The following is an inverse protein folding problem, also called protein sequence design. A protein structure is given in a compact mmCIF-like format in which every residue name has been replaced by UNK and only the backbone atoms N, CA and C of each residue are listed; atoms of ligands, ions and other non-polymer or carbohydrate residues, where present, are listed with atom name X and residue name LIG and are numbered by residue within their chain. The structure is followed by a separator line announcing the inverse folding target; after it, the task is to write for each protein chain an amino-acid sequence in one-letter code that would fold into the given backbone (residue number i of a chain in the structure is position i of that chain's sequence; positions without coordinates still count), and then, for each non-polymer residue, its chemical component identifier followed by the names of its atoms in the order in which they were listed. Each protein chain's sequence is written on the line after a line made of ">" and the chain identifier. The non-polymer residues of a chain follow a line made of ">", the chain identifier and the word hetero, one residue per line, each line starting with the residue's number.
data_IF_650229935710
#
_entry.id   IF_650229935710
#
_cell.length_a   1.000
_cell.length_b   1.000
_cell.length_c   1.000
_cell.angle_alpha   90.00
_cell.angle_beta   90.00
_cell.angle_gamma   90.00
#
_symmetry.space_group_name_H-M   'P 1'
#
loop_
_entity.id
_entity.type
_entity.pdbx_description
1 polymer ?
#
# COMPACT_ATOMS: atom_id res chain seq x y z
N UNK A 1 32.68 -15.99 -12.99
CA UNK A 1 33.89 -15.15 -13.51
C UNK A 1 34.28 -13.93 -12.15
N UNK A 2 35.00 -14.19 -11.36
CA UNK A 2 35.11 -13.02 -10.26
C UNK A 2 35.35 -11.53 -10.95
N UNK A 3 34.36 -10.69 -10.52
CA UNK A 3 34.40 -9.57 -11.18
C UNK A 3 35.42 -8.96 -10.08
N UNK A 4 36.44 -8.31 -10.60
CA UNK A 4 37.72 -7.44 -10.31
C UNK A 4 36.63 -6.14 -9.38
N UNK A 5 36.74 -7.03 -8.08
CA UNK A 5 36.93 -5.62 -6.47
C UNK A 5 38.27 -4.83 -6.28
N UNK A 6 38.23 -3.79 -6.42
CA UNK A 6 39.45 -3.29 -6.25
C UNK A 6 40.11 -3.30 -4.66
N UNK A 7 41.19 -3.38 -4.74
CA UNK A 7 41.91 -3.82 -3.73
C UNK A 7 41.89 -2.74 -1.71
N UNK A 8 41.16 -2.19 -2.26
CA UNK A 8 40.79 -0.94 -1.22
C UNK A 8 39.40 -1.53 -0.80
N UNK A 9 38.42 -2.27 -1.06
CA UNK A 9 37.32 -3.16 -0.69
C UNK A 9 37.59 -4.00 -0.11
N UNK A 10 38.67 -4.43 -0.13
CA UNK A 10 38.64 -6.26 0.66
C UNK A 10 39.41 -5.87 1.97
N UNK A 11 39.25 -4.87 2.73
CA UNK A 11 39.87 -4.73 4.16
C UNK A 11 38.69 -4.00 4.96
N UNK A 12 37.19 -3.58 5.15
CA UNK A 12 36.22 -3.39 5.41
C UNK A 12 35.56 -4.61 6.34
N UNK A 13 35.57 -4.88 7.61
CA UNK A 13 34.85 -5.94 8.17
C UNK A 13 33.16 -5.56 7.51
N UNK A 14 32.89 -6.76 6.88
CA UNK A 14 31.48 -7.17 6.35
C UNK A 14 30.31 -7.05 7.25
N UNK A 15 29.69 -6.05 7.50
CA UNK A 15 29.08 -5.79 8.58
C UNK A 15 27.39 -6.15 8.31
N UNK A 16 26.61 -6.92 8.64
CA UNK A 16 25.42 -7.32 8.27
C UNK A 16 24.61 -6.44 8.20
N UNK A 17 24.85 -5.02 8.60
CA UNK A 17 24.16 -4.00 9.35
C UNK A 17 24.52 -3.17 8.13
N UNK A 18 23.67 -2.24 7.43
CA UNK A 18 23.72 -0.99 6.76
C UNK A 18 24.66 -0.19 7.50
N UNK A 19 25.88 0.59 6.78
CA UNK A 19 25.97 1.94 7.94
C UNK A 19 25.23 2.75 8.52
N UNK A 20 24.26 2.96 8.01
CA UNK A 20 22.99 3.91 8.82
C UNK A 20 22.48 3.61 10.23
N UNK A 21 21.82 2.06 9.80
CA UNK A 21 21.45 1.10 10.64
C UNK A 21 22.29 1.33 12.03
N UNK A 22 23.37 0.77 11.53
CA UNK A 22 24.98 0.54 12.57
C UNK A 22 24.95 1.86 13.29
N UNK A 23 25.42 2.89 12.69
CA UNK A 23 25.08 4.25 13.80
C UNK A 23 23.65 4.21 14.52
N UNK A 24 22.79 4.30 14.15
CA UNK A 24 21.27 4.43 14.99
C UNK A 24 21.37 3.43 16.28
N UNK A 25 22.13 2.22 15.41
CA UNK A 25 22.13 1.67 16.67
C UNK A 25 23.44 1.23 17.94
N UNK A 26 24.24 2.24 17.32
CA UNK A 26 25.10 2.02 18.50
C UNK A 26 25.15 3.47 19.41
N UNK A 27 24.38 4.32 18.76
CA UNK A 27 23.50 5.94 19.36
C UNK A 27 22.66 5.10 20.36
N UNK A 28 21.26 4.16 20.18
CA UNK A 28 20.84 3.38 20.98
C UNK A 28 21.17 2.98 22.29
N UNK A 29 22.32 1.88 21.98
CA UNK A 29 23.42 1.37 22.84
C UNK A 29 24.48 2.09 23.64
N UNK A 30 24.66 3.27 23.47
CA UNK A 30 25.48 3.99 23.88
C UNK A 30 26.80 3.56 23.63
N UNK A 31 27.12 3.09 22.56
CA UNK A 31 28.32 2.22 21.63
C UNK A 31 29.17 3.81 21.68
N UNK A 32 30.32 3.76 22.22
CA UNK A 32 31.15 4.53 21.85
C UNK A 32 31.95 4.14 20.70
N UNK A 33 31.57 4.89 19.71
CA UNK A 33 32.20 4.41 18.25
C UNK A 33 32.79 5.33 17.74
N UNK A 34 33.99 5.32 17.96
CA UNK A 34 35.73 6.23 17.62
C UNK A 34 35.58 5.93 15.58
N UNK A 35 34.46 5.70 15.07
CA UNK A 35 34.32 4.73 13.84
C UNK A 35 33.32 5.83 12.78
N UNK A 36 34.42 6.70 11.72
CA UNK A 36 33.49 7.34 10.77
C UNK A 36 32.87 6.29 10.48
N UNK A 37 31.50 6.28 10.34
CA UNK A 37 30.55 5.10 9.81
C UNK A 37 30.57 6.08 8.10
N UNK A 38 31.24 5.74 6.96
CA UNK A 38 30.94 5.92 5.85
C UNK A 38 29.55 5.91 4.99
N UNK A 39 28.61 6.51 5.46
CA UNK A 39 27.76 6.45 4.60
C UNK A 39 27.55 7.11 3.60
N UNK A 40 27.85 6.37 2.11
CA UNK A 40 27.65 7.22 0.89
C UNK A 40 26.55 8.10 0.56
N UNK A 41 26.95 9.44 0.50
CA UNK A 41 25.39 10.00 0.31
C UNK A 41 24.73 9.42 -1.25
N UNK A 42 23.45 9.48 -1.27
CA UNK A 42 22.67 9.36 -2.10
C UNK A 42 22.98 10.25 -3.49
N UNK A 43 22.67 9.82 -4.51
CA UNK A 43 22.80 10.63 -5.52
C UNK A 43 21.40 10.91 -6.35
N UNK A 44 20.84 11.94 -6.24
CA UNK A 44 18.95 12.24 -6.56
C UNK A 44 19.28 13.11 -7.96
N UNK A 45 18.47 12.61 -9.04
CA UNK A 45 18.25 13.44 -9.96
C UNK A 45 17.37 14.55 -9.66
N UNK A 46 17.70 16.00 -10.01
CA UNK A 46 16.97 16.97 -9.40
C UNK A 46 15.58 17.35 -10.51
N UNK A 47 14.63 17.13 -9.25
CA UNK A 47 13.53 17.84 -10.68
C UNK A 47 13.57 18.88 -11.86
N UNK A 48 13.32 18.49 -13.21
CA UNK A 48 13.07 19.44 -14.18
C UNK A 48 11.71 19.99 -14.20
N UNK A 49 11.45 21.32 -13.84
CA UNK A 49 10.23 21.50 -14.12
C UNK A 49 9.42 21.79 -15.58
N UNK A 50 10.84 22.00 -16.49
CA UNK A 50 9.92 22.87 -17.73
C UNK A 50 10.13 22.24 -18.89
N UNK A 51 10.36 20.31 -18.98
CA UNK A 51 10.37 20.44 -20.12
C UNK A 51 9.35 18.51 -20.31
N UNK A 52 8.31 18.50 -21.16
CA UNK A 52 7.53 17.44 -21.13
C UNK A 52 8.00 17.07 -22.44
N UNK A 53 8.27 15.51 -22.99
CA UNK A 53 8.89 15.27 -24.34
C UNK A 53 8.31 15.42 -25.79
N UNK A 54 8.06 16.23 -26.36
CA UNK A 54 7.35 16.11 -27.54
C UNK A 54 6.92 14.45 -28.20
N UNK A 55 7.77 13.71 -27.32
CA UNK A 55 7.43 12.58 -28.13
C UNK A 55 7.79 10.91 -26.86
N UNK A 56 6.60 10.24 -26.11
CA UNK A 56 6.87 9.58 -25.51
C UNK A 56 7.78 8.71 -26.03
N UNK A 57 8.99 8.44 -25.22
CA UNK A 57 9.86 7.52 -25.12
C UNK A 57 9.63 5.93 -24.41
N UNK A 58 9.90 4.70 -25.48
CA UNK A 58 9.72 3.38 -24.41
C UNK A 58 10.50 3.13 -23.74
N UNK A 59 9.87 3.35 -22.58
CA UNK A 59 10.65 2.61 -21.20
C UNK A 59 10.63 1.32 -20.98
N UNK A 60 11.86 1.18 -20.33
CA UNK A 60 11.77 -0.56 -19.78
C UNK A 60 11.60 -0.69 -18.00
N UNK A 61 10.76 -0.33 -17.34
CA UNK A 61 10.23 0.18 -15.81
C UNK A 61 10.86 -1.48 -15.06
N UNK A 62 11.45 -1.56 -13.94
CA UNK A 62 11.33 -1.72 -13.12
C UNK A 62 10.43 -1.64 -11.98
N UNK A 63 9.69 -2.46 -11.12
CA UNK A 63 8.88 -2.40 -10.44
C UNK A 63 9.63 -3.07 -8.85
N UNK A 64 9.67 -2.67 -8.23
CA UNK A 64 10.26 -3.79 -6.70
C UNK A 64 9.55 -3.89 -5.36
N UNK A 65 9.03 -5.11 -5.30
CA UNK A 65 8.29 -5.03 -3.41
C UNK A 65 8.83 -6.00 -3.13
N UNK A 66 9.37 -5.41 -1.69
CA UNK A 66 9.37 -6.59 -0.32
C UNK A 66 8.34 -7.35 0.38
N UNK A 67 7.57 -7.50 -0.75
CA UNK A 67 5.81 -8.04 -0.16
C UNK A 67 5.54 -9.14 -1.57
N UNK A 68 5.01 -10.46 -1.22
CA UNK A 68 4.63 -11.40 -1.99
C UNK A 68 3.90 -10.73 -3.23
N UNK A 69 4.23 -10.83 -4.41
CA UNK A 69 3.48 -10.60 -5.58
C UNK A 69 4.11 -11.43 -6.98
N UNK A 70 2.77 -11.87 -7.94
CA UNK A 70 1.42 -11.69 -7.36
C UNK A 70 0.68 -12.06 -5.94
N UNK A 71 0.07 -11.75 -5.88
CA UNK A 71 -0.82 -11.88 -4.37
C UNK A 71 -2.29 -11.46 -4.21
N UNK A 72 -3.26 -11.63 -3.49
CA UNK A 72 -4.04 -11.33 -2.94
C UNK A 72 -4.27 -9.39 -2.37
N UNK A 73 -5.02 -9.05 -2.39
CA UNK A 73 -4.72 -7.33 -1.74
C UNK A 73 -5.02 -6.58 -2.76
N UNK A 74 -4.71 -4.93 -1.84
CA UNK A 74 -4.63 -3.91 -2.59
C UNK A 74 -3.44 -3.25 -2.97
N UNK A 75 -2.33 -3.83 -2.72
CA UNK A 75 -0.62 -3.33 -2.74
C UNK A 75 -0.50 -4.42 -4.32
N UNK A 76 -1.01 -5.87 -4.36
CA UNK A 76 -0.65 -6.37 -6.03
C UNK A 76 -2.08 -5.53 -6.63
N UNK A 77 -3.01 -5.25 -6.20
CA UNK A 77 -3.85 -5.02 -7.29
C UNK A 77 -3.24 -3.68 -7.91
N UNK A 78 -2.81 -2.70 -6.77
CA UNK A 78 -2.34 -1.68 -7.69
C UNK A 78 -0.86 -1.68 -8.57
N UNK A 79 0.24 -3.10 -8.07
CA UNK A 79 0.89 -3.14 -8.98
C UNK A 79 0.80 -3.76 -10.21
N UNK A 80 -0.43 -5.02 -10.23
CA UNK A 80 -0.79 -4.88 -11.77
C UNK A 80 -1.47 -4.30 -12.63
N UNK A 81 -2.42 -3.34 -12.09
CA UNK A 81 -2.37 -2.21 -12.54
C UNK A 81 -1.70 -0.99 -13.35
N UNK A 82 -0.44 -0.95 -12.77
CA UNK A 82 0.56 -0.14 -13.12
C UNK A 82 1.04 -0.98 -14.14
N UNK A 83 1.16 -2.61 -13.88
CA UNK A 83 1.88 -3.13 -14.70
C UNK A 83 1.49 -3.20 -16.27
N UNK A 84 -0.15 -3.60 -16.53
CA UNK A 84 -0.71 -3.73 -17.10
C UNK A 84 -1.02 -2.66 -18.35
N UNK A 85 -1.42 -1.60 -17.42
CA UNK A 85 -1.29 -0.12 -18.23
C UNK A 85 -0.42 0.33 -18.71
N UNK A 86 1.40 -0.02 -18.16
CA UNK A 86 2.41 0.48 -18.96
C UNK A 86 2.62 -0.55 -19.92
N UNK A 87 2.04 -1.49 -20.28
CA UNK A 87 2.29 -2.66 -21.24
C UNK A 87 1.20 -1.93 -22.48
N UNK A 88 -0.12 -1.87 -21.97
CA UNK A 88 -0.64 -1.34 -23.13
C UNK A 88 -0.83 0.26 -23.23
N UNK A 89 0.04 0.98 -23.27
CA UNK A 89 1.24 1.88 -23.49
C UNK A 89 2.41 1.97 -24.36
N UNK A 90 2.77 0.63 -24.24
CA UNK A 90 3.97 0.09 -25.17
C UNK A 90 5.46 -0.03 -23.90
N UNK A 91 5.26 0.44 -23.34
CA UNK A 91 6.26 0.20 -22.23
C UNK A 91 6.62 -1.27 -21.84
N UNK A 92 8.12 -1.60 -21.10
CA UNK A 92 8.18 -2.82 -20.84
C UNK A 92 8.41 -2.61 -19.50
N UNK A 93 7.87 -4.00 -18.87
CA UNK A 93 7.24 -3.97 -16.96
C UNK A 93 8.10 -4.97 -16.66
N UNK A 94 8.86 -4.92 -15.59
CA UNK A 94 9.53 -6.25 -14.95
C UNK A 94 8.56 -5.91 -13.39
N UNK A 95 8.64 -6.53 -12.87
CA UNK A 95 7.93 -6.51 -11.01
C UNK A 95 9.08 -8.05 -10.36
N UNK A 96 9.52 -7.41 -9.46
CA UNK A 96 10.47 -7.95 -8.81
C UNK A 96 9.91 -8.39 -7.41
N UNK A 97 10.14 -9.26 -6.85
CA UNK A 97 9.57 -9.82 -5.26
C UNK A 97 10.12 -10.86 -4.60
N UNK A 98 9.90 -10.98 -3.51
CA UNK A 98 10.43 -12.33 -3.22
C UNK A 98 9.65 -13.48 -3.27
N UNK A 99 8.69 -13.58 -4.20
CA UNK A 99 8.03 -15.22 -4.73
C UNK A 99 8.66 -15.18 -5.51
N UNK A 100 10.02 -14.62 -6.09
CA UNK A 100 10.96 -15.10 -7.65
C UNK A 100 12.57 -15.79 -6.62
N UNK A 101 12.50 -15.76 -5.23
CA UNK A 101 13.67 -16.33 -4.70
C UNK A 101 13.35 -17.92 -4.62
N UNK A 102 14.79 -18.69 -4.63
CA UNK A 102 14.48 -19.73 -4.35
C UNK A 102 14.69 -20.74 -3.07
N UNK A 103 14.42 -21.87 -3.07
CA UNK A 103 14.40 -22.56 -1.85
C UNK A 103 15.64 -22.63 -0.78
N UNK A 104 17.10 -22.10 -1.83
CA UNK A 104 18.42 -21.87 -1.21
C UNK A 104 18.12 -20.70 -0.86
N UNK A 105 17.56 -19.64 -1.56
CA UNK A 105 17.84 -18.17 -0.67
C UNK A 105 16.58 -18.22 0.60
N UNK A 106 15.66 -19.03 0.58
CA UNK A 106 15.03 -19.21 1.77
C UNK A 106 15.13 -20.03 3.04
N UNK A 107 15.68 -21.35 2.55
CA UNK A 107 16.01 -22.17 3.58
C UNK A 107 17.39 -22.14 4.12
N UNK A 108 18.91 -21.96 2.99
CA UNK A 108 19.78 -21.13 3.38
C UNK A 108 20.35 -20.47 3.74
N UNK A 109 20.46 -19.28 2.91
CA UNK A 109 21.15 -17.72 2.90
C UNK A 109 20.27 -16.74 4.01
N UNK A 110 18.81 -16.91 3.75
CA UNK A 110 17.98 -16.46 4.96
C UNK A 110 18.95 -16.72 6.71
N UNK A 111 18.38 -18.01 6.81
CA UNK A 111 18.87 -18.69 8.29
C UNK A 111 20.15 -18.19 8.71
N UNK A 112 21.22 -18.40 7.74
CA UNK A 112 22.43 -18.27 7.81
C UNK A 112 22.95 -16.67 8.23
N UNK A 113 21.98 -15.86 6.97
CA UNK A 113 22.37 -14.04 7.47
C UNK A 113 21.70 -14.17 8.86
N UNK A 114 20.79 -14.24 9.47
CA UNK A 114 20.03 -14.41 10.67
C UNK A 114 20.82 -14.58 11.60
N UNK A 115 21.82 -15.79 11.67
CA UNK A 115 22.61 -15.99 12.55
C UNK A 115 23.78 -15.46 12.23
N UNK A 116 24.18 -15.01 11.58
CA UNK A 116 25.27 -13.63 11.42
C UNK A 116 24.85 -12.70 12.40
N UNK A 117 23.58 -12.09 12.02
CA UNK A 117 23.24 -10.91 12.71
C UNK A 117 22.98 -11.06 14.12
N UNK A 118 22.60 -11.97 14.63
CA UNK A 118 22.45 -12.26 15.70
C UNK A 118 23.55 -12.65 16.56
N UNK A 119 24.78 -13.02 16.24
CA UNK A 119 26.17 -13.02 16.70
C UNK A 119 27.07 -11.52 16.87
N UNK A 120 26.49 -10.87 15.57
CA UNK A 120 27.14 -9.32 15.58
C UNK A 120 26.21 -8.83 17.05
N UNK A 121 24.98 -8.97 16.77
CA UNK A 121 24.06 -8.00 17.86
C UNK A 121 24.39 -8.54 19.38
N UNK A 122 24.62 -9.52 19.54
CA UNK A 122 25.42 -9.99 20.64
C UNK A 122 26.60 -10.04 20.95
N UNK A 123 27.49 -10.17 20.23
CA UNK A 123 29.25 -9.37 20.53
C UNK A 123 29.04 -7.87 20.56
N UNK A 124 28.29 -7.37 19.90
CA UNK A 124 28.65 -5.79 19.88
C UNK A 124 27.71 -5.24 21.04
N UNK A 125 26.20 -5.39 21.57
CA UNK A 125 25.29 -4.67 22.11
C UNK A 125 24.91 -5.82 23.27
N UNK A 126 25.42 -6.88 23.31
CA UNK A 126 25.47 -8.16 24.38
C UNK A 126 23.52 -8.34 24.59
N UNK A 127 23.00 -7.84 23.63
CA UNK A 127 21.45 -8.65 23.28
C UNK A 127 21.56 -8.66 21.88
N UNK A 128 20.26 -9.13 21.29
CA UNK A 128 19.70 -9.53 20.05
C UNK A 128 18.39 -9.14 20.24
N UNK A 129 17.95 -8.71 19.01
CA UNK A 129 16.13 -8.30 18.72
C UNK A 129 15.85 -9.43 17.42
N UNK A 130 14.80 -10.02 17.84
CA UNK A 130 14.52 -11.10 16.73
C UNK A 130 13.94 -10.17 15.28
N UNK A 131 13.17 -9.18 15.62
CA UNK A 131 12.56 -8.42 14.56
C UNK A 131 13.49 -7.57 13.66
N UNK A 132 14.44 -7.17 14.29
CA UNK A 132 15.56 -6.63 13.69
C UNK A 132 16.48 -7.25 12.75
N UNK A 133 17.01 -8.88 13.75
CA UNK A 133 17.64 -9.74 13.27
C UNK A 133 16.79 -10.27 11.68
N UNK A 134 15.44 -11.16 12.07
CA UNK A 134 14.53 -11.07 10.42
C UNK A 134 14.19 -10.26 9.90
N UNK A 135 14.72 -8.81 9.78
CA UNK A 135 14.05 -7.76 8.96
C UNK A 135 15.77 -7.90 8.13
N UNK A 136 16.36 -7.69 9.01
CA UNK A 136 17.73 -7.63 8.48
C UNK A 136 18.71 -8.60 7.02
N UNK A 137 18.22 -10.05 7.53
CA UNK A 137 18.29 -11.23 7.08
C UNK A 137 17.77 -11.45 5.61
N UNK A 138 16.85 -11.08 5.51
CA UNK A 138 15.46 -10.84 4.37
C UNK A 138 16.40 -10.01 3.63
N UNK A 139 16.40 -8.63 3.80
CA UNK A 139 16.72 -7.39 3.38
C UNK A 139 18.14 -8.16 3.00
N UNK A 140 19.19 -8.27 3.29
CA UNK A 140 20.52 -8.94 2.87
C UNK A 140 20.62 -9.93 1.64
N UNK A 141 19.48 -10.65 1.83
CA UNK A 141 19.54 -11.99 0.60
C UNK A 141 18.25 -11.65 -0.56
N UNK A 142 17.36 -10.52 -0.25
CA UNK A 142 16.79 -10.34 -1.10
C UNK A 142 17.34 -8.87 -1.84
N UNK A 143 18.43 -8.40 -1.25
CA UNK A 143 19.20 -7.20 -1.69
C UNK A 143 20.24 -8.26 -3.00
N UNK A 144 20.61 -9.35 -2.50
CA UNK A 144 21.65 -9.85 -3.14
C UNK A 144 20.67 -10.62 -4.27
N UNK A 145 19.88 -11.28 -4.26
CA UNK A 145 18.90 -11.64 -5.29
C UNK A 145 18.52 -10.96 -6.44
N UNK A 146 18.57 -8.92 -5.75
CA UNK A 146 18.23 -8.20 -6.70
C UNK A 146 19.51 -7.92 -7.66
N UNK A 147 20.87 -8.14 -6.98
CA UNK A 147 22.43 -7.91 -7.51
C UNK A 147 22.34 -9.30 -8.81
N UNK A 148 21.81 -9.93 -8.39
CA UNK A 148 21.95 -11.51 -10.04
C UNK A 148 20.96 -11.02 -11.34
N UNK A 149 20.34 -9.68 -11.23
CA UNK A 149 19.42 -9.64 -12.12
C UNK A 149 20.69 -8.51 -12.66
N UNK A 150 19.74 -8.37 -14.53
CA UNK A 150 20.70 -7.51 -15.11
C UNK A 150 19.66 -5.88 -14.94
N UNK A 151 20.29 -5.42 -13.77
CA UNK A 151 19.58 -4.22 -13.44
C UNK A 151 19.90 -2.44 -14.33
N UNK A 152 21.04 -3.01 -15.15
CA UNK A 152 21.54 -1.86 -16.15
C UNK A 152 20.42 -1.47 -17.23
N UNK A 153 20.10 -2.46 -17.45
CA UNK A 153 18.58 -2.76 -18.73
C UNK A 153 17.95 -1.85 -18.68
N UNK A 154 17.13 -1.46 -16.91
CA UNK A 154 16.22 -0.72 -16.52
C UNK A 154 16.22 0.93 -16.66
N UNK A 155 15.34 1.51 -17.31
CA UNK A 155 15.58 3.00 -17.48
C UNK A 155 15.29 3.61 -16.41
N UNK A 156 14.30 3.17 -15.83
CA UNK A 156 13.56 3.34 -13.68
C UNK A 156 13.39 2.14 -13.34
N UNK A 157 13.94 2.67 -12.31
CA UNK A 157 13.47 1.77 -10.67
C UNK A 157 12.18 2.61 -10.04
N UNK A 158 11.17 1.76 -9.60
CA UNK A 158 10.41 2.37 -9.23
C UNK A 158 10.05 1.02 -7.65
N UNK A 159 10.31 1.48 -6.71
CA UNK A 159 9.80 0.75 -4.78
C UNK A 159 8.38 1.18 -4.60
N UNK A 160 7.82 0.13 -4.59
CA UNK A 160 6.33 -0.02 -4.18
C UNK A 160 5.95 -0.34 -2.34
N UNK A 161 7.50 -0.08 -1.86
CA UNK A 161 7.10 -0.48 -0.22
C UNK A 161 8.50 0.19 0.03
N UNK A 162 8.67 0.83 1.39
CA UNK A 162 9.63 0.91 2.76
C UNK A 162 11.20 0.34 2.41
N UNK A 163 11.05 -1.27 2.30
CA UNK A 163 12.47 -1.88 2.08
C UNK A 163 12.58 -2.07 0.55
N UNK A 164 12.03 -1.91 -0.47
CA UNK A 164 12.32 -2.17 -1.68
C UNK A 164 12.96 -0.87 -2.05
N UNK A 165 12.28 0.38 -1.64
CA UNK A 165 13.22 1.74 -1.88
C UNK A 165 14.64 2.04 -1.20
N UNK A 166 14.56 1.23 0.23
CA UNK A 166 15.84 1.13 0.95
C UNK A 166 16.42 0.28 0.32
N UNK A 167 16.20 -0.78 -0.46
CA UNK A 167 17.26 -1.91 -0.99
C UNK A 167 17.53 -1.26 -2.33
N UNK A 168 16.89 -0.39 -3.17
CA UNK A 168 16.74 -0.07 -4.23
C UNK A 168 17.82 1.66 -4.51
N UNK A 169 18.13 2.05 -3.42
CA UNK A 169 18.35 3.40 -2.93
C UNK A 169 19.99 2.83 -2.96
N UNK A 170 20.29 2.18 -2.18
CA UNK A 170 21.93 1.06 -2.05
C UNK A 170 22.48 0.52 -3.24
N UNK A 171 21.56 -0.01 -3.94
CA UNK A 171 21.96 -0.96 -5.67
C UNK A 171 22.00 0.70 -6.37
N UNK A 172 21.35 1.39 -6.20
CA UNK A 172 21.43 2.76 -7.44
C UNK A 172 22.72 3.60 -7.25
N UNK A 173 23.49 3.55 -6.25
CA UNK A 173 24.66 3.80 -5.95
C UNK A 173 25.76 3.84 -7.15
N UNK A 174 24.90 2.47 -7.40
CA UNK A 174 25.95 1.66 -8.79
C UNK A 174 25.57 2.27 -10.34
N UNK A 175 23.73 1.76 -10.11
CA UNK A 175 23.10 2.08 -11.61
C UNK A 175 22.89 3.15 -12.05
N UNK A 176 22.52 4.33 -11.09
CA UNK A 176 22.68 5.96 -11.48
C UNK A 176 20.99 5.52 -11.99
N UNK A 177 20.09 4.79 -11.66
CA UNK A 177 18.58 5.78 -12.65
C UNK A 177 18.00 6.25 -11.75
N UNK A 178 16.76 6.74 -12.37
CA UNK A 178 15.77 7.93 -11.68
C UNK A 178 15.10 6.87 -10.94
N UNK A 179 14.83 7.17 -9.43
CA UNK A 179 14.31 5.96 -8.14
C UNK A 179 12.82 6.57 -7.95
N UNK A 180 11.44 6.15 -8.19
CA UNK A 180 10.53 6.34 -7.74
C UNK A 180 10.27 5.55 -6.38
N UNK A 181 9.56 5.74 -5.65
CA UNK A 181 8.93 5.37 -4.42
C UNK A 181 7.47 5.56 -4.64
N UNK A 182 6.38 4.77 -4.39
CA UNK A 182 4.85 4.57 -4.10
C UNK A 182 4.80 4.09 -2.34
N UNK A 183 4.36 5.00 -1.10
CA UNK A 183 4.30 4.57 0.03
C UNK A 183 3.05 4.16 0.48
N UNK A 184 2.32 2.86 0.30
CA UNK A 184 0.93 2.21 0.41
C UNK A 184 0.78 2.31 2.07
N UNK A 185 1.64 3.27 2.59
CA UNK A 185 1.51 3.07 4.78
C UNK A 185 2.46 3.49 5.23
N UNK A 186 2.19 4.03 6.30
CA UNK A 186 3.32 4.16 7.00
C UNK A 186 3.68 3.56 7.91
N UNK A 187 4.86 2.73 8.04
CA UNK A 187 4.91 1.19 8.24
C UNK A 187 5.59 1.35 9.65
N UNK A 188 6.06 2.98 10.14
CA UNK A 188 6.46 2.69 11.55
C UNK A 188 5.85 3.39 12.74
N UNK A 189 4.88 3.92 11.89
CA UNK A 189 3.72 4.77 12.68
C UNK A 189 2.56 3.84 12.70
N UNK A 190 2.15 3.19 12.08
CA UNK A 190 0.96 1.84 11.95
C UNK A 190 1.66 1.33 12.89
N UNK A 191 2.87 0.91 12.93
CA UNK A 191 3.29 -0.52 14.54
C UNK A 191 3.15 0.06 15.47
N UNK A 192 3.37 1.54 15.46
CA UNK A 192 3.52 1.98 16.67
C UNK A 192 1.64 2.08 17.25
N UNK A 193 0.71 2.60 16.76
CA UNK A 193 -0.49 2.85 16.45
C UNK A 193 -1.12 1.85 17.32
N UNK A 194 -0.69 0.28 16.52
CA UNK A 194 -1.71 -1.16 16.96
C UNK A 194 -0.17 -1.64 17.70
N UNK A 195 0.18 -1.08 18.53
CA UNK A 195 1.38 -1.53 19.68
C UNK A 195 2.10 -3.00 19.28
N UNK A 196 2.48 -2.87 17.91
CA UNK A 196 3.05 -3.63 17.11
C UNK A 196 5.24 -3.63 17.73
N UNK A 197 5.43 -2.60 17.82
CA UNK A 197 6.42 -1.87 18.04
C UNK A 197 6.37 -0.95 19.35
N UNK A 198 7.22 -0.96 20.34
CA UNK A 198 7.07 0.50 21.57
C UNK A 198 7.75 1.35 20.72
N UNK A 199 6.45 2.48 21.33
CA UNK A 199 7.85 3.85 21.21
C UNK A 199 8.93 3.89 22.47
N UNK A 200 9.96 5.11 21.45
CA UNK A 200 11.26 4.62 22.30
C UNK A 200 12.24 3.53 21.96
N UNK A 201 11.68 2.54 21.60
CA UNK A 201 12.61 1.07 21.07
C UNK A 201 12.94 1.20 20.23
N UNK A 202 14.52 0.25 19.92
CA UNK A 202 15.34 0.09 18.81
C UNK A 202 14.66 -0.54 17.87
N UNK A 203 13.83 -1.26 17.29
CA UNK A 203 12.82 -0.88 16.63
C UNK A 203 12.07 -0.17 16.26
N UNK A 204 11.58 1.00 16.81
CA UNK A 204 10.72 2.30 16.17
C UNK A 204 12.44 2.97 15.57
N UNK A 205 13.86 2.86 16.17
CA UNK A 205 14.77 3.99 15.82
C UNK A 205 15.31 2.78 14.56
N UNK A 206 15.27 1.53 14.40
CA UNK A 206 15.50 1.09 13.35
C UNK A 206 14.71 1.09 12.10
N UNK A 207 12.85 1.12 12.22
CA UNK A 207 12.43 0.76 11.18
C UNK A 207 12.00 2.41 10.70
N UNK A 208 12.78 3.62 11.61
CA UNK A 208 12.17 5.33 11.35
C UNK A 208 13.92 5.48 10.43
N UNK A 209 14.80 4.90 10.86
CA UNK A 209 16.08 4.93 9.96
C UNK A 209 16.06 3.98 8.63
N UNK A 210 14.98 2.97 8.06
CA UNK A 210 15.01 2.29 7.25
C UNK A 210 13.97 3.71 6.55
N UNK A 211 12.78 4.08 6.61
CA UNK A 211 11.93 5.27 6.66
C UNK A 211 12.92 6.06 5.71
N UNK A 212 13.72 6.91 6.45
CA UNK A 212 14.38 8.10 6.15
C UNK A 212 15.13 7.84 5.19
N UNK A 213 16.19 6.91 5.20
CA UNK A 213 17.32 6.22 3.85
C UNK A 213 16.29 6.16 2.64
N UNK A 214 15.30 5.36 2.60
CA UNK A 214 14.47 5.24 1.35
C UNK A 214 14.01 6.71 0.99
N UNK A 215 13.29 7.67 1.57
CA UNK A 215 13.09 9.23 1.09
C UNK A 215 14.30 10.19 0.82
N UNK A 216 15.30 9.77 1.66
CA UNK A 216 16.49 10.70 0.74
C UNK A 216 16.75 9.83 -0.49
N UNK A 217 16.62 8.57 -0.56
CA UNK A 217 17.11 7.99 -1.88
C UNK A 217 16.33 8.28 -3.11
N UNK A 218 14.98 8.78 -3.22
CA UNK A 218 13.78 8.71 -3.72
C UNK A 218 14.58 10.12 -4.33
N UNK A 219 14.27 9.93 -5.73
CA UNK A 219 14.38 10.97 -6.51
C UNK A 219 12.31 12.06 -6.55
N UNK A 220 11.70 11.42 -6.55
CA UNK A 220 10.32 11.38 -6.34
C UNK A 220 9.47 10.38 -5.86
N UNK A 221 8.73 11.05 -4.55
CA UNK A 221 7.70 9.98 -3.89
C UNK A 221 6.37 10.07 -4.38
N UNK A 222 5.80 8.98 -4.95
CA UNK A 222 4.37 9.44 -6.03
C UNK A 222 3.45 8.87 -4.61
N UNK A 223 2.95 9.99 -4.04
CA UNK A 223 1.61 9.18 -3.40
C UNK A 223 0.34 9.14 -3.39
N UNK A 224 0.17 7.96 -2.97
CA UNK A 224 -1.55 7.75 -3.17
C UNK A 224 -2.73 8.23 -2.79
N UNK A 225 -2.68 9.31 -2.03
CA UNK A 225 -3.26 10.23 -1.48
C UNK A 225 -2.50 11.34 -1.09
N UNK A 226 -2.96 12.98 -0.85
CA UNK A 226 -2.44 13.67 -0.02
C UNK A 226 -2.13 13.73 1.12
N UNK A 227 -3.26 12.57 2.06
CA UNK A 227 -2.68 12.22 3.52
C UNK A 227 -1.45 11.90 4.20
N UNK A 228 -0.58 11.39 3.02
CA UNK A 228 0.64 10.76 2.85
C UNK A 228 2.05 11.71 3.11
N UNK A 229 1.52 13.22 2.72
CA UNK A 229 2.63 14.31 2.88
C UNK A 229 3.32 14.92 4.41
N UNK A 230 2.07 15.27 4.97
CA UNK A 230 2.71 15.84 6.00
C UNK A 230 3.54 14.59 7.06
N UNK A 231 3.21 13.08 7.30
CA UNK A 231 3.82 11.97 7.88
C UNK A 231 4.95 11.76 6.89
N UNK A 232 5.28 11.87 6.04
CA UNK A 232 6.33 11.86 5.03
C UNK A 232 7.75 12.92 5.12
N UNK A 233 7.13 14.18 5.10
CA UNK A 233 7.72 15.28 5.59
C UNK A 233 8.84 15.37 6.78
N UNK A 234 7.57 14.71 7.90
CA UNK A 234 8.10 14.45 9.46
C UNK A 234 9.52 13.49 9.09
N UNK A 235 9.63 12.35 8.34
CA UNK A 235 10.16 11.80 7.78
C UNK A 235 11.69 12.26 6.64
N UNK A 236 11.69 13.53 7.00
CA UNK A 236 12.76 14.24 5.88
C UNK A 236 12.19 14.40 4.49
N UNK A 237 11.04 14.35 4.20
CA UNK A 237 10.71 14.27 2.48
C UNK A 237 10.46 15.91 2.44
N UNK A 238 11.03 16.58 1.36
CA UNK A 238 10.77 17.64 0.90
C UNK A 238 9.97 17.49 -0.01
N UNK A 239 8.89 19.00 0.06
CA UNK A 239 7.98 18.82 -0.90
C UNK A 239 7.46 19.16 -2.06
N UNK A 240 8.79 19.01 -2.56
CA UNK A 240 9.19 19.01 -4.54
C UNK A 240 9.25 17.76 -4.34
N UNK A 241 9.60 16.81 -3.25
CA UNK A 241 9.40 15.58 -3.75
C UNK A 241 8.15 14.45 -3.79
N UNK A 242 7.37 15.45 -2.96
CA UNK A 242 5.78 14.94 -3.29
C UNK A 242 5.26 14.87 -4.40
N UNK A 243 4.43 14.52 -4.84
CA UNK A 243 3.50 13.98 -5.77
C UNK A 243 2.36 13.63 -5.75
N UNK A 244 1.29 13.89 -5.96
CA UNK A 244 -0.25 12.35 -5.25
C UNK A 244 -0.61 12.47 -7.20
N UNK A 245 -0.78 11.23 -7.08
CA UNK A 245 -1.18 10.58 -8.38
C UNK A 245 -2.40 9.08 -7.49
N UNK A 246 -3.63 9.22 -7.20
CA UNK A 246 -4.56 8.88 -7.20
C UNK A 246 -4.34 7.16 -7.61
N UNK A 247 -5.00 6.54 -6.92
CA UNK A 247 -4.97 4.85 -7.53
C UNK A 247 -6.01 4.77 -8.31
N UNK A 248 -5.52 4.46 -10.01
CA UNK A 248 -6.63 4.02 -10.38
C UNK A 248 -6.90 2.50 -11.19
N UNK A 249 -7.70 1.97 -11.16
CA UNK A 249 -8.25 0.49 -11.75
C UNK A 249 -8.57 0.63 -12.71
N UNK A 250 -8.10 -0.78 -13.43
CA UNK A 250 -9.18 -1.33 -14.26
C UNK A 250 -10.30 -2.00 -14.02
N UNK A 251 -11.47 -1.77 -14.01
CA UNK A 251 -12.84 -2.87 -13.15
C UNK A 251 -13.67 -3.26 -14.29
N UNK A 252 -14.13 -4.03 -14.79
CA UNK A 252 -15.30 -4.57 -15.84
C UNK A 252 -16.04 -4.52 -15.21
N UNK A 253 -17.16 -4.53 -15.15
CA UNK A 253 -18.64 -4.39 -15.40
C UNK A 253 -19.20 -5.69 -15.91
N UNK A 254 -20.00 -7.44 -15.45
CA UNK A 254 -20.29 -7.87 -16.06
C UNK A 254 -21.60 -7.04 -16.93
N UNK A 255 -21.59 -7.59 -18.06
CA UNK A 255 -22.61 -7.59 -19.63
C UNK A 255 -23.60 -7.35 -19.26
N UNK A 256 -24.38 -8.21 -18.01
CA UNK A 256 -25.72 -8.51 -18.00
C UNK A 256 -25.68 -8.04 -16.21
N UNK A 257 -26.37 -7.40 -16.09
CA UNK A 257 -26.96 -7.46 -14.69
C UNK A 257 -27.93 -8.06 -14.68
N UNK A 258 -27.88 -9.00 -13.78
CA UNK A 258 -28.87 -10.08 -13.03
C UNK A 258 -30.38 -9.35 -12.78
N UNK A 259 -31.36 -9.33 -13.26
CA UNK A 259 -32.33 -9.38 -13.20
C UNK A 259 -33.24 -9.29 -11.87
N UNK A 260 -32.88 -8.59 -10.79
CA UNK A 260 -33.47 -8.49 -9.52
C UNK A 260 -34.49 -9.60 -9.27
N UNK A 261 -34.48 -11.28 -8.84
CA UNK A 261 -35.52 -11.66 -8.77
C UNK A 261 -36.54 -11.41 -7.55
N UNK A 262 -35.87 -10.22 -6.70
CA UNK A 262 -36.92 -9.68 -5.30
C UNK A 262 -36.78 -8.00 -5.04
N UNK A 263 -37.51 -7.43 -4.66
CA UNK A 263 -37.12 -5.51 -4.54
C UNK A 263 -36.36 -5.68 -2.90
N UNK A 264 -35.59 -6.54 -2.90
CA UNK A 264 -34.51 -6.39 -1.58
C UNK A 264 -33.85 -5.16 -1.88
N UNK A 265 -33.38 -4.48 -0.97
CA UNK A 265 -32.02 -3.33 -1.44
C UNK A 265 -31.25 -4.45 -0.63
N UNK A 266 -30.07 -4.12 -1.32
CA UNK A 266 -28.52 -5.13 -1.22
C UNK A 266 -27.64 -3.90 -0.65
N UNK A 267 -27.09 -4.91 0.51
CA UNK A 267 -25.89 -3.77 1.29
C UNK A 267 -24.83 -4.79 1.13
N UNK A 268 -23.92 -4.06 0.44
CA UNK A 268 -22.84 -5.08 -0.02
C UNK A 268 -21.33 -3.91 1.16
N UNK A 269 -20.30 -5.14 1.97
CA UNK A 269 -19.40 -4.69 2.34
C UNK A 269 -18.27 -5.48 1.99
N UNK A 270 -17.22 -5.04 1.52
CA UNK A 270 -16.15 -6.02 0.28
C UNK A 270 -14.68 -5.37 1.15
N UNK A 271 -14.35 -6.41 2.01
CA UNK A 271 -12.94 -6.32 2.38
C UNK A 271 -12.36 -6.92 3.27
N UNK A 272 -11.76 -7.40 3.52
CA UNK A 272 -10.65 -7.86 4.89
C UNK A 272 -11.38 -7.95 6.14
N UNK A 273 -11.48 -8.84 6.91
CA UNK A 273 -12.09 -8.95 7.94
C UNK A 273 -10.80 -8.70 9.09
N UNK A 274 -11.07 -7.02 9.48
CA UNK A 274 -9.72 -7.26 10.72
C UNK A 274 -10.31 -5.94 11.02
N UNK A 275 -9.72 -5.58 12.11
CA UNK A 275 -10.69 -4.70 13.10
C UNK A 275 -10.39 -3.46 12.63
N UNK A 276 -9.53 -3.24 11.66
CA UNK A 276 -9.63 -1.61 11.07
C UNK A 276 -10.35 -1.30 10.37
N UNK A 277 -11.33 -2.16 9.62
CA UNK A 277 -12.28 -2.14 8.43
C UNK A 277 -13.17 -1.97 8.95
N UNK A 278 -13.68 -1.74 10.39
CA UNK A 278 -15.11 -1.54 11.37
C UNK A 278 -16.11 -2.59 11.02
N UNK A 279 -16.25 -3.53 10.73
CA UNK A 279 -17.18 -4.30 10.44
C UNK A 279 -18.01 -4.46 11.74
N UNK A 280 -17.71 -4.78 13.00
CA UNK A 280 -18.62 -4.24 14.32
C UNK A 280 -19.37 -3.82 14.80
N UNK A 281 -18.93 -2.25 14.25
CA UNK A 281 -19.23 -0.66 14.02
C UNK A 281 -20.69 -0.88 13.17
N UNK A 282 -20.36 -1.42 12.09
CA UNK A 282 -21.43 -2.26 11.17
C UNK A 282 -22.44 -2.50 11.64
N UNK A 283 -21.92 -3.56 12.03
CA UNK A 283 -23.26 -4.26 13.05
C UNK A 283 -24.23 -3.81 13.65
N UNK A 284 -23.19 -2.94 14.86
CA UNK A 284 -23.90 -2.46 15.77
C UNK A 284 -24.69 -0.93 15.08
N UNK A 285 -24.53 -0.79 14.36
CA UNK A 285 -25.17 0.40 13.38
C UNK A 285 -26.22 -0.40 12.87
N UNK A 286 -26.32 -1.25 12.01
CA UNK A 286 -27.80 -2.23 11.51
C UNK A 286 -28.30 -2.31 12.51
N UNK A 287 -28.15 -2.44 13.98
CA UNK A 287 -28.77 -3.27 15.42
C UNK A 287 -30.01 -2.19 15.26
N UNK A 288 -29.40 -0.56 15.44
CA UNK A 288 -29.93 0.56 15.73
C UNK A 288 -31.54 0.77 14.76
N UNK A 289 -31.21 0.14 13.18
CA UNK A 289 -31.97 0.13 12.54
C UNK A 289 -32.88 -0.78 12.11
N UNK A 290 -32.92 -2.03 13.33
CA UNK A 290 -33.60 -3.24 12.59
C UNK A 290 -34.80 -3.20 12.41
N UNK A 291 -35.63 -2.33 12.71
CA UNK A 291 -36.79 -1.88 12.23
C UNK A 291 -37.09 -1.54 10.59
N UNK A 292 -36.14 -1.12 10.05
CA UNK A 292 -36.20 -0.22 9.03
C UNK A 292 -35.56 -1.91 7.61
N UNK A 293 -35.36 -2.93 8.25
CA UNK A 293 -34.10 -4.37 7.22
C UNK A 293 -34.84 -5.28 6.94
N UNK A 294 -36.31 -5.12 6.97
CA UNK A 294 -37.32 -6.04 6.49
C UNK A 294 -37.14 -6.26 5.27
N UNK A 295 -36.69 -5.44 4.19
CA UNK A 295 -36.18 -5.90 2.83
C UNK A 295 -35.22 -5.82 2.50
N UNK A 296 -34.29 -5.88 3.49
CA UNK A 296 -32.66 -5.48 3.45
C UNK A 296 -31.90 -6.67 3.28
N UNK A 297 -30.99 -7.21 2.72
CA UNK A 297 -29.65 -8.04 2.41
C UNK A 297 -28.26 -7.23 2.96
N UNK A 298 -27.69 -7.75 3.88
CA UNK A 298 -26.54 -7.52 4.01
C UNK A 298 -25.34 -8.63 3.63
N UNK A 299 -24.42 -8.38 2.99
CA UNK A 299 -23.75 -9.09 2.38
C UNK A 299 -21.77 -8.75 2.43
N UNK A 300 -21.71 -9.45 3.43
CA UNK A 300 -20.67 -9.05 3.85
C UNK A 300 -19.34 -10.43 3.33
N UNK A 301 -18.22 -9.81 2.47
CA UNK A 301 -17.54 -10.03 1.28
C UNK A 301 -15.97 -10.24 1.78
N UNK A 302 -15.13 -11.09 2.33
CA UNK A 302 -14.13 -11.43 2.31
C UNK A 302 -13.75 -12.31 3.58
N UNK A 303 -12.70 -12.46 4.25
CA UNK A 303 -12.21 -13.13 5.49
C UNK A 303 -11.13 -12.50 6.15
N UNK A 304 -11.11 -13.03 7.26
CA UNK A 304 -10.38 -12.51 8.20
C UNK A 304 -10.20 -12.74 9.86
N UNK A 305 -9.10 -12.28 10.29
CA UNK A 305 -9.33 -12.62 12.30
C UNK A 305 -10.26 -12.44 12.86
N UNK A 306 -10.90 -12.01 12.07
CA UNK A 306 -12.79 -11.10 12.75
C UNK A 306 -14.01 -12.16 12.29
N UNK A 307 -13.63 -13.02 11.08
CA UNK A 307 -14.41 -13.40 11.30
C UNK A 307 -15.74 -14.08 12.20
N UNK A 308 -15.25 -15.35 12.84
CA UNK A 308 -16.00 -15.73 13.78
C UNK A 308 -16.25 -14.62 15.16
N UNK A 309 -15.83 -13.68 15.30
CA UNK A 309 -16.27 -12.78 15.85
C UNK A 309 -17.20 -11.81 15.75
N UNK A 310 -17.47 -11.44 14.07
CA UNK A 310 -18.25 -11.01 13.69
C UNK A 310 -19.78 -11.90 13.48
N UNK A 311 -19.26 -13.47 13.27
CA UNK A 311 -20.47 -14.28 13.19
C UNK A 311 -21.09 -14.36 14.67
N UNK A 312 -20.67 -14.14 15.71
CA UNK A 312 -21.15 -14.09 16.54
C UNK A 312 -21.91 -13.46 17.41
N UNK A 313 -20.91 -12.26 16.97
CA UNK A 313 -21.70 -10.50 16.93
C UNK A 313 -23.06 -10.33 16.71
N UNK A 314 -22.83 -11.15 15.34
CA UNK A 314 -24.35 -11.07 14.64
C UNK A 314 -25.37 -11.81 15.23
N UNK A 315 -25.59 -12.79 15.77
CA UNK A 315 -26.34 -13.85 16.70
C UNK A 315 -26.91 -12.82 17.82
N UNK A 316 -25.57 -12.23 18.65
CA UNK A 316 -25.91 -11.45 19.90
C UNK A 316 -26.33 -10.28 19.39
N UNK A 317 -27.18 -9.75 18.42
CA UNK A 317 -27.72 -8.74 17.71
C UNK A 317 -29.14 -9.14 16.68
N UNK A 318 -29.21 -10.26 16.85
CA UNK A 318 -30.28 -10.96 16.36
C UNK A 318 -30.48 -10.32 14.77
N UNK A 319 -29.87 -10.63 13.99
CA UNK A 319 -29.44 -9.57 12.64
C UNK A 319 -29.82 -10.79 11.77
N UNK A 320 -30.56 -11.24 10.95
CA UNK A 320 -31.18 -12.72 11.05
C UNK A 320 -30.80 -12.17 8.79
N UNK A 321 -30.65 -11.20 8.68
CA UNK A 321 -30.79 -10.69 7.01
C UNK A 321 -28.79 -10.73 6.95
N UNK A 322 -27.66 -10.90 7.53
CA UNK A 322 -26.44 -10.96 7.43
C UNK A 322 -25.67 -12.18 6.48
N UNK A 323 -25.46 -12.04 5.55
CA UNK A 323 -24.39 -13.01 4.52
C UNK A 323 -22.97 -12.64 4.64
N UNK A 324 -22.26 -13.89 4.84
CA UNK A 324 -20.76 -13.93 5.11
C UNK A 324 -20.69 -14.89 3.39
N UNK A 325 -20.10 -14.57 2.52
CA UNK A 325 -19.60 -14.84 1.38
C UNK A 325 -18.00 -15.85 1.42
N UNK A 326 -17.42 -15.24 2.28
CA UNK A 326 -15.74 -15.39 2.32
C UNK A 326 -15.03 -14.75 1.73
N UNK A 327 -14.04 -15.40 0.89
CA UNK A 327 -13.62 -14.65 -0.34
C UNK A 327 -13.97 -15.09 -1.43
N UNK A 328 -14.33 -13.95 -2.20
CA UNK A 328 -14.75 -14.21 -3.30
C UNK A 328 -13.64 -13.39 -4.43
N UNK A 329 -13.95 -13.58 -5.84
CA UNK A 329 -12.94 -13.33 -7.14
C UNK A 329 -14.25 -12.65 -8.04
N UNK A 330 -15.38 -12.87 -7.57
CA UNK A 330 -16.29 -12.54 -8.59
C UNK A 330 -16.80 -10.76 -7.77
N UNK A 331 -16.24 -9.90 -7.65
CA UNK A 331 -16.44 -8.69 -7.07
C UNK A 331 -17.40 -8.40 -7.55
N UNK A 332 -17.18 -7.40 -9.26
CA UNK A 332 -18.28 -6.93 -10.03
C UNK A 332 -19.25 -7.70 -10.03
N UNK A 333 -19.73 -8.68 -9.81
CA UNK A 333 -20.99 -9.33 -9.87
C UNK A 333 -21.58 -9.42 -8.66
N UNK A 334 -20.75 -9.16 -7.65
CA UNK A 334 -21.68 -8.63 -6.30
C UNK A 334 -21.86 -6.83 -6.49
N UNK A 335 -21.11 -6.64 -6.66
CA UNK A 335 -20.68 -5.01 -6.34
C UNK A 335 -21.97 -4.62 -7.63
N UNK A 336 -22.52 -5.38 -8.56
CA UNK A 336 -23.52 -5.14 -9.85
C UNK A 336 -24.92 -5.32 -9.00
N UNK A 337 -24.96 -6.40 -8.22
CA UNK A 337 -26.12 -6.99 -7.41
C UNK A 337 -26.90 -6.12 -6.62
N UNK A 338 -25.74 -4.88 -6.13
CA UNK A 338 -26.34 -4.63 -4.93
C UNK A 338 -26.36 -2.92 -4.86
N UNK A 339 -27.02 -2.14 -4.24
CA UNK A 339 -27.29 -0.96 -4.36
C UNK A 339 -26.81 0.38 -3.23
N UNK A 340 -26.27 -0.10 -2.22
CA UNK A 340 -25.50 0.76 -1.27
C UNK A 340 -24.40 -0.38 -0.79
N UNK A 341 -22.85 0.40 -1.13
CA UNK A 341 -22.33 -0.23 -0.45
C UNK A 341 -21.33 0.77 0.78
N UNK A 342 -20.77 0.14 2.34
CA UNK A 342 -20.35 0.42 3.15
C UNK A 342 -19.00 0.08 3.41
N UNK A 343 -18.04 0.99 3.86
CA UNK A 343 -17.04 0.93 4.25
C UNK A 343 -16.57 1.33 5.76
N UNK A 344 -17.16 0.94 6.72
CA UNK A 344 -16.93 1.81 8.03
C UNK A 344 -15.24 1.49 8.61
N UNK A 345 -14.73 2.00 8.02
CA UNK A 345 -13.72 1.36 8.18
C UNK A 345 -12.66 2.91 8.99
N UNK A 346 -12.12 1.80 10.39
CA UNK A 346 -11.09 3.68 10.97
C UNK A 346 -10.02 3.49 10.55
N UNK A 347 -9.19 2.92 9.71
CA UNK A 347 -7.98 3.00 9.15
C UNK A 347 -7.76 2.39 7.80
N UNK A 348 -8.11 3.42 6.40
CA UNK A 348 -7.18 2.98 5.17
C UNK A 348 -6.94 4.18 4.63
N UNK A 349 -5.53 3.67 3.59
CA UNK A 349 -5.51 4.97 2.86
C UNK A 349 -6.05 5.58 1.35
N UNK A 350 -6.46 4.53 0.65
CA UNK A 350 -6.85 4.83 -0.75
C UNK A 350 -7.88 3.41 -0.86
N UNK A 351 -8.53 3.01 -0.50
CA UNK A 351 -9.48 1.30 -0.82
C UNK A 351 -10.05 1.23 -2.31
N UNK A 352 -9.16 0.28 -2.78
CA UNK A 352 -9.49 0.21 -3.96
C UNK A 352 -10.95 -0.31 -3.94
N UNK A 353 -11.81 -0.96 -3.07
CA UNK A 353 -13.00 -1.60 -2.69
C UNK A 353 -14.22 -0.50 -2.77
N UNK A 354 -13.51 0.84 -2.15
CA UNK A 354 -14.24 2.12 -2.52
C UNK A 354 -14.56 2.18 -4.18
N UNK A 355 -13.48 2.07 -4.72
CA UNK A 355 -13.09 2.91 -6.33
C UNK A 355 -13.93 1.74 -7.17
N UNK A 356 -14.15 0.34 -6.93
CA UNK A 356 -14.98 -0.79 -7.15
C UNK A 356 -16.35 -0.04 -6.93
N UNK A 357 -16.97 -0.14 -6.03
CA UNK A 357 -18.16 0.42 -5.91
C UNK A 357 -18.24 0.94 -6.45
N UNK A 358 -18.10 2.54 -6.12
CA UNK A 358 -18.16 3.65 -7.54
C UNK A 358 -18.41 3.12 -8.90
N UNK A 359 -17.04 2.20 -9.66
CA UNK A 359 -17.67 2.37 -10.92
C UNK A 359 -18.69 1.01 -11.04
N UNK A 360 -19.50 0.65 -10.19
CA UNK A 360 -19.77 -0.32 -9.97
C UNK A 360 -21.59 0.37 -9.77
N UNK A 361 -21.63 2.06 -10.04
CA UNK A 361 -22.66 3.22 -9.51
C UNK A 361 -23.42 2.86 -8.40
N UNK A 362 -22.75 2.39 -7.19
CA UNK A 362 -23.43 2.28 -5.51
C UNK A 362 -23.49 3.33 -5.03
N UNK A 363 -24.55 3.42 -3.84
CA UNK A 363 -24.43 4.51 -3.26
C UNK A 363 -23.74 4.15 -2.19
N UNK A 364 -22.35 5.12 -1.93
CA UNK A 364 -21.53 4.79 -1.17
C UNK A 364 -21.58 5.58 0.21
N UNK A 365 -21.48 4.95 1.57
CA UNK A 365 -21.34 5.14 2.68
C UNK A 365 -19.88 4.52 3.33
N UNK A 366 -18.73 5.61 3.95
CA UNK A 366 -17.38 5.59 3.73
C UNK A 366 -17.20 6.36 5.45
N UNK A 367 -15.99 6.65 5.57
CA UNK A 367 -15.89 7.37 6.54
C UNK A 367 -14.37 8.30 6.84
N UNK A 368 -14.30 9.41 7.17
CA UNK A 368 -13.24 10.39 7.01
C UNK A 368 -12.03 9.80 7.81
N UNK A 369 -11.29 9.03 7.16
CA UNK A 369 -9.87 8.62 7.49
C UNK A 369 -9.23 8.27 6.08
N UNK A 370 -7.42 8.45 5.91
CA UNK A 370 -6.81 8.33 5.26
C UNK A 370 -7.13 9.52 4.02
N UNK A 371 -7.09 9.43 2.55
CA UNK A 371 -6.92 9.44 1.37
C UNK A 371 -8.95 9.10 1.33
N UNK A 372 -9.92 9.08 1.47
CA UNK A 372 -11.09 8.74 1.66
C UNK A 372 -11.78 9.78 1.22
N UNK A 373 -11.52 10.65 1.85
CA UNK A 373 -12.09 12.13 1.42
C UNK A 373 -11.83 12.93 0.13
N UNK A 374 -10.54 12.67 -0.15
CA UNK A 374 -10.18 12.94 -1.87
C UNK A 374 -11.05 11.77 -2.79
N UNK A 375 -11.36 10.92 -2.22
CA UNK A 375 -12.08 10.07 -3.31
C UNK A 375 -13.55 10.35 -3.34
N UNK A 376 -13.96 10.80 -2.52
CA UNK A 376 -15.60 10.73 -1.72
C UNK A 376 -15.71 12.33 -1.61
N UNK A 377 -16.97 12.83 -2.45
CA UNK A 377 -17.56 14.23 -2.09
C UNK A 377 -18.54 13.95 -0.95
N UNK A 378 -18.52 14.39 0.03
CA UNK A 378 -19.81 14.22 0.96
C UNK A 378 -20.93 14.72 0.83
N UNK A 379 -21.99 13.91 0.61
CA UNK A 379 -23.35 14.22 0.29
C UNK A 379 -23.44 14.31 -1.51
N UNK A 380 -22.54 14.20 -2.44
CA UNK A 380 -22.39 14.30 -3.70
C UNK A 380 -22.27 12.83 -4.45
N UNK A 381 -21.24 12.62 -4.09
CA UNK A 381 -20.72 10.97 -4.82
C UNK A 381 -20.73 10.03 -3.24
N UNK A 382 -20.84 9.60 -2.35
CA UNK A 382 -21.26 9.74 -1.09
C UNK A 382 -21.64 9.90 -0.11
N UNK A 383 -21.63 9.51 1.23
CA UNK A 383 -21.78 9.79 2.73
C UNK A 383 -20.62 9.46 3.31
N UNK A 384 -19.81 10.64 4.00
CA UNK A 384 -19.02 10.06 5.00
C UNK A 384 -18.87 10.02 6.76
N UNK A 385 -18.91 9.62 7.24
CA UNK A 385 -19.34 9.54 8.86
C UNK A 385 -17.78 9.82 9.50
N UNK A 386 -17.93 9.92 10.61
CA UNK A 386 -16.13 10.12 11.73
C UNK A 386 -16.23 8.42 11.66
N UNK A 387 -14.91 8.50 11.84
CA UNK A 387 -14.42 6.68 12.02
C UNK A 387 -15.15 6.27 13.43
N UNK A 388 -15.52 5.14 13.47
CA UNK A 388 -16.40 4.62 15.25
C UNK A 388 -17.52 5.53 15.37
N UNK A 389 -17.75 6.04 14.78
CA UNK A 389 -19.34 6.76 14.91
C UNK A 389 -20.49 5.60 14.73
N UNK A 390 -21.09 5.12 15.46
CA UNK A 390 -22.00 4.19 15.44
C UNK A 390 -23.34 5.11 14.59
N UNK A 391 -23.66 6.15 15.69
CA UNK A 391 -25.23 6.72 14.89
C UNK A 391 -25.08 7.11 13.91
N UNK A 392 -23.43 8.03 13.45
CA UNK A 392 -23.95 8.82 11.74
C UNK A 392 -24.09 7.71 10.91
N UNK A 393 -23.16 6.38 11.16
CA UNK A 393 -23.16 5.44 10.27
C UNK A 393 -24.66 4.59 9.85
N UNK A 394 -26.18 4.30 11.28
CA UNK A 394 -27.33 4.36 11.62
C UNK A 394 -27.68 4.90 10.53
N UNK A 395 -27.50 6.70 10.97
CA UNK A 395 -28.34 7.43 9.90
C UNK A 395 -28.45 7.68 8.48
N UNK A 396 -27.17 7.64 8.28
CA UNK A 396 -26.48 7.19 6.54
C UNK A 396 -27.34 6.35 6.17
N UNK A 397 -26.97 5.04 7.10
CA UNK A 397 -27.71 3.70 6.38
C UNK A 397 -29.37 3.66 6.47
N UNK A 398 -30.27 4.46 7.61
CA UNK A 398 -31.58 4.70 7.00
C UNK A 398 -31.92 6.00 5.86
N UNK A 399 -31.09 6.91 5.64
CA UNK A 399 -31.26 7.90 4.87
C UNK A 399 -31.54 6.84 3.27
N UNK A 400 -30.11 6.33 3.07
CA UNK A 400 -30.06 5.69 1.91
C UNK A 400 -30.92 4.57 1.92
N UNK A 401 -31.67 3.78 2.93
CA UNK A 401 -32.69 2.80 2.75
C UNK A 401 -33.99 3.50 2.50
N UNK A 402 -34.50 4.55 3.03
CA UNK A 402 -35.45 5.27 2.52
C UNK A 402 -35.68 6.37 1.76
N UNK A 403 -34.58 6.35 0.96
CA UNK A 403 -34.50 7.31 -0.36
C UNK A 403 -33.89 6.87 -1.51
N UNK A 404 -34.78 6.45 -2.50
CA UNK A 404 -34.01 5.51 -3.41
C UNK A 404 -33.72 6.63 -4.37
N UNK A 405 -34.05 7.75 -4.62
CA UNK A 405 -33.59 9.11 -5.56
C UNK A 405 -32.30 9.24 -5.01
N UNK A 406 -32.18 9.38 -3.77
CA UNK A 406 -30.78 9.46 -3.36
C UNK A 406 -29.68 8.54 -3.60
N UNK A 407 -30.16 7.40 -3.55
CA UNK A 407 -29.39 6.11 -3.90
C UNK A 407 -28.59 6.25 -5.27
N UNK A 408 -29.77 6.58 -6.42
CA UNK A 408 -29.56 6.41 -7.26
C UNK A 408 -28.70 8.01 -7.65
N UNK A 409 -29.14 8.69 -7.55
CA UNK A 409 -28.03 9.88 -7.70
C UNK A 409 -26.97 9.94 -7.11
N UNK A 410 -26.50 9.43 -5.92
CA UNK A 410 -25.13 9.52 -5.46
C UNK A 410 -24.35 8.23 -6.05
N UNK A 411 -24.65 7.34 -6.56
CA UNK A 411 -24.29 6.15 -7.62
C UNK A 411 -23.81 6.52 -8.64
N UNK A 412 -24.83 7.48 -9.30
CA UNK A 412 -24.19 8.06 -10.70
C UNK A 412 -22.96 8.78 -10.73
N UNK A 413 -23.40 10.16 -9.76
CA UNK A 413 -22.24 11.10 -9.65
C UNK A 413 -20.88 10.37 -8.45
N UNK A 414 -20.84 9.28 -8.17
CA UNK A 414 -19.90 8.31 -7.77
C UNK A 414 -19.17 7.70 -9.45
N UNK A 415 -20.30 7.12 -9.73
CA UNK A 415 -19.40 6.75 -10.95
C UNK A 415 -18.76 7.23 -11.67
N UNK A 416 -19.63 8.89 -12.20
CA UNK A 416 -18.99 9.76 -13.49
C UNK A 416 -17.71 9.96 -12.26
N UNK A 417 -17.77 10.36 -11.37
CA UNK A 417 -16.39 10.95 -10.95
C UNK A 417 -15.26 9.78 -10.63
N UNK A 418 -15.89 8.70 -10.57
CA UNK A 418 -14.66 7.39 -10.46
C UNK A 418 -13.40 7.40 -12.15
N UNK A 419 -14.77 7.11 -12.95
CA UNK A 419 -14.86 7.17 -14.70
C UNK A 419 -13.63 8.39 -15.04
N UNK A 420 -13.57 9.45 -14.22
CA UNK A 420 -13.16 10.49 -14.92
C UNK A 420 -11.55 10.69 -14.02
N UNK A 421 -11.76 10.49 -12.80
CA UNK A 421 -10.63 10.36 -12.31
C UNK A 421 -9.46 9.19 -11.62
N UNK A 422 -10.32 8.05 -11.46
CA UNK A 422 -10.10 6.81 -10.75
C UNK A 422 -9.77 5.26 -11.54
N UNK A 423 -9.58 5.94 -12.99
CA UNK A 423 -9.34 4.57 -13.70
C UNK A 423 -7.97 4.35 -13.80
N UNK A 424 -7.27 3.08 -14.42
CA UNK A 424 -6.10 2.53 -14.88
C UNK A 424 -5.52 3.76 -15.88
N UNK A 425 -5.67 4.51 -17.03
CA UNK A 425 -5.37 4.84 -17.58
C UNK A 425 -4.98 6.15 -17.05
N UNK A 426 -5.83 6.83 -16.44
CA UNK A 426 -5.75 8.39 -15.69
C UNK A 426 -4.60 8.00 -14.55
N UNK A 427 -4.03 7.15 -13.80
CA UNK A 427 -3.44 6.92 -13.34
C UNK A 427 -2.36 6.58 -14.18
N UNK A 428 -1.99 5.96 -14.82
CA UNK A 428 -0.83 5.45 -15.89
C UNK A 428 -0.25 6.43 -16.65
N UNK A 429 -1.39 7.31 -17.12
CA UNK A 429 -0.71 8.30 -17.80
C UNK A 429 -0.21 9.84 -16.89
N UNK A 430 -0.89 9.82 -15.76
CA UNK A 430 0.16 10.86 -14.81
C UNK A 430 1.12 10.32 -14.58
N UNK A 431 1.68 9.18 -14.27
CA UNK A 431 3.00 8.57 -13.82
C UNK A 431 3.50 8.42 -15.25
N UNK A 432 3.26 8.23 -16.10
CA UNK A 432 4.16 8.19 -17.25
C UNK A 432 4.73 9.34 -17.32
N UNK A 433 3.83 10.74 -17.19
CA UNK A 433 4.36 11.99 -17.68
C UNK A 433 5.59 12.54 -16.40
N UNK A 434 5.19 11.50 -15.22
CA UNK A 434 6.55 12.12 -14.13
C UNK A 434 7.71 11.27 -14.50
N UNK A 435 7.60 10.26 -15.13
CA UNK A 435 8.83 9.03 -15.48
C UNK A 435 9.74 9.51 -16.89
N UNK A 436 8.48 10.08 -17.78
CA UNK A 436 9.03 10.87 -18.85
C UNK A 436 9.96 12.21 -18.58
N UNK A 437 9.69 13.18 -17.43
CA UNK A 437 10.10 14.05 -17.47
C UNK A 437 11.85 13.85 -16.76
N UNK A 438 12.01 12.73 -16.24
CA UNK A 438 13.17 12.50 -15.41
C UNK A 438 14.17 11.97 -17.04
N UNK A 439 13.70 11.31 -18.09
CA UNK A 439 14.35 10.83 -19.12
C UNK A 439 14.56 12.06 -20.42
N UNK A 440 14.35 13.55 -19.92
CA UNK A 440 14.67 14.33 -21.37
C UNK A 440 16.37 14.59 -21.30
N UNK A 441 16.85 14.29 -19.70
CA UNK A 441 18.46 14.58 -19.95
C UNK A 441 19.07 13.39 -19.96
N UNK A 442 18.82 12.54 -20.09
CA UNK A 442 19.92 10.87 -20.70
C UNK A 442 19.92 10.83 -21.66
#
# INVERSE_FOLDING_TARGET
>A
MLLNTTKEERNEPIYPFHASLLKIMDEYYQIDSKKNYRIKPFQTFGIKKDSIPSKTKKLKILYVTFFRYPNTGGLSNYITSLKTGFEKYGHDVDVISPTQMTSVHLEQDIPQAAEHARDFMLQRYGTANEKIIKNTSFLNVFKSFLRERSLEQYDVFHAEDLFAVFLLGQLNLEYKKPLFFTPHGHFTRSRLKFDKIKKGSIEEAYFSEIEKQGIRASDQIITISNSFHSPLEEYGAKTEQLITVHTGIHFHLPSISKEKCNDNVVISCVSRLSPRKGHDIFLKALSRIRQDLSNVEVWIVGDGVMRERLETQVLQLGLDNIKFFGRRTDIPEILSSSEIYVLPTINDNFPISVIEAMLSRQAIITTNCGGIPEMIQNGKTGIICDPGNVQQLSNALKLLLTNKSLRETLGREAQAYSRQHLTQDVMVSKIEKIYQSFMSDM
#
